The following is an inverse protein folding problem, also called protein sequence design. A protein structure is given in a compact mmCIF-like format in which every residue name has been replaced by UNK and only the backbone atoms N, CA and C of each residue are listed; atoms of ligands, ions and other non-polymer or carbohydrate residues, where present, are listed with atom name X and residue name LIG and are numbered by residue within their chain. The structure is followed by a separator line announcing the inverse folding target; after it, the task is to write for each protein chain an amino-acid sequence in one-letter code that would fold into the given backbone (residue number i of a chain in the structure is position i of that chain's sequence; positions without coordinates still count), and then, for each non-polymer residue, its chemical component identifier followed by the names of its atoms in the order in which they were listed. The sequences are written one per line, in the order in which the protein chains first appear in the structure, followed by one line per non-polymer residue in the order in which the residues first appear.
data_IF_080845461774
#
_entry.id   IF_080845461774
#
_cell.length_a   1.000
_cell.length_b   1.000
_cell.length_c   1.000
_cell.angle_alpha   90.00
_cell.angle_beta   90.00
_cell.angle_gamma   90.00
#
_symmetry.space_group_name_H-M   'P 1'
#
loop_
_entity.id
_entity.type
_entity.pdbx_description
1 polymer ?
#
# COMPACT_ATOMS: atom_id res chain seq x y z
N UNK A 1 9.50 -27.04 4.50
CA UNK A 1 10.33 -25.62 4.70
C UNK A 1 11.52 -25.21 3.68
N UNK A 2 11.90 -26.45 2.86
CA UNK A 2 12.43 -25.95 1.91
C UNK A 2 11.92 -26.03 0.32
N UNK A 3 10.95 -26.34 0.39
CA UNK A 3 9.76 -26.17 -0.67
C UNK A 3 8.90 -24.39 -0.74
N UNK A 4 8.87 -23.74 0.74
CA UNK A 4 7.82 -22.91 0.78
C UNK A 4 9.04 -21.72 0.45
N UNK A 5 9.93 -21.99 0.74
CA UNK A 5 11.33 -20.89 0.69
C UNK A 5 11.58 -20.73 -0.83
N UNK A 6 11.64 -22.06 -1.71
CA UNK A 6 11.88 -22.10 -3.24
C UNK A 6 10.01 -21.66 -3.47
N UNK A 7 9.58 -21.55 -3.22
CA UNK A 7 8.08 -20.86 -3.79
C UNK A 7 8.18 -19.08 -3.49
N UNK A 8 9.12 -18.76 -2.52
CA UNK A 8 9.25 -17.35 -1.80
C UNK A 8 9.90 -16.53 -2.83
N UNK A 9 11.15 -17.67 -3.24
CA UNK A 9 12.05 -17.26 -4.11
C UNK A 9 11.40 -17.01 -5.81
N UNK A 10 11.04 -17.92 -6.33
CA UNK A 10 9.98 -17.80 -7.10
C UNK A 10 8.97 -16.62 -7.55
N UNK A 11 8.50 -16.15 -6.33
CA UNK A 11 7.34 -14.90 -6.36
C UNK A 11 8.36 -13.44 -6.32
N UNK A 12 9.31 -13.69 -5.77
CA UNK A 12 10.61 -12.51 -5.18
C UNK A 12 11.42 -12.75 -6.77
N UNK A 13 11.80 -13.23 -7.06
CA UNK A 13 12.00 -13.02 -8.68
C UNK A 13 11.34 -12.67 -9.93
N UNK A 14 10.23 -12.81 -9.50
CA UNK A 14 8.74 -12.36 -10.49
C UNK A 14 8.46 -11.28 -10.71
N UNK A 15 8.01 -10.61 -11.65
CA UNK A 15 7.22 -9.56 -11.83
C UNK A 15 6.23 -9.36 -11.05
N UNK A 16 5.28 -9.87 -10.33
CA UNK A 16 4.32 -10.11 -8.91
C UNK A 16 5.49 -9.43 -8.11
N UNK A 17 6.24 -8.91 -7.57
CA UNK A 17 6.89 -8.31 -7.24
C UNK A 17 6.76 -6.67 -7.18
N UNK A 18 6.67 -6.10 -8.52
CA UNK A 18 6.42 -4.87 -9.34
C UNK A 18 4.92 -4.65 -9.41
N UNK A 19 4.10 -5.79 -9.94
CA UNK A 19 2.53 -5.73 -9.98
C UNK A 19 1.75 -5.91 -8.53
N UNK A 20 2.63 -6.49 -7.43
CA UNK A 20 1.96 -6.15 -5.93
C UNK A 20 2.28 -4.86 -5.23
N UNK A 21 3.25 -4.14 -5.80
CA UNK A 21 3.90 -2.78 -5.42
C UNK A 21 2.90 -1.88 -5.84
N UNK A 22 2.58 -1.97 -7.66
CA UNK A 22 1.43 -1.36 -8.26
C UNK A 22 0.04 -1.25 -7.49
N UNK A 23 -0.13 -2.37 -7.44
CA UNK A 23 -1.79 -2.76 -6.89
C UNK A 23 -1.58 -1.99 -5.43
N UNK A 24 -0.97 -2.39 -4.71
CA UNK A 24 -0.84 -1.34 -3.17
C UNK A 24 -0.68 -0.16 -3.53
N UNK A 25 -0.38 0.86 -4.55
CA UNK A 25 -0.39 1.76 -4.74
C UNK A 25 -1.76 2.47 -5.33
N UNK A 26 -2.43 1.78 -5.76
CA UNK A 26 -3.59 1.56 -6.83
C UNK A 26 -4.43 1.90 -5.68
N UNK A 27 -4.74 0.96 -4.91
CA UNK A 27 -5.56 0.67 -3.19
C UNK A 27 -4.85 2.02 -2.63
N UNK A 28 -3.88 2.47 -2.52
CA UNK A 28 -3.54 3.82 -1.14
C UNK A 28 -4.11 4.92 -2.10
N UNK A 29 -4.39 4.85 -2.98
CA UNK A 29 -4.70 6.28 -4.08
C UNK A 29 -5.84 6.40 -3.62
N UNK A 30 -6.97 4.70 -4.21
CA UNK A 30 -8.19 4.96 -3.92
C UNK A 30 -8.87 5.43 -2.47
N UNK A 31 -7.88 5.11 -1.62
CA UNK A 31 -8.19 4.93 -0.14
C UNK A 31 -8.20 6.55 0.06
N UNK A 32 -6.50 7.26 -0.21
CA UNK A 32 -6.45 8.78 -0.39
C UNK A 32 -7.59 9.71 -1.00
N UNK A 33 -7.95 9.32 -2.10
CA UNK A 33 -9.09 9.77 -2.93
C UNK A 33 -10.42 10.06 -2.14
N UNK A 34 -10.82 8.33 -1.84
CA UNK A 34 -11.78 8.21 -0.95
C UNK A 34 -12.17 8.66 0.62
N UNK A 35 -10.72 9.18 0.93
CA UNK A 35 -10.74 9.59 2.57
C UNK A 35 -11.02 11.22 2.28
N UNK A 36 -9.97 12.02 1.15
CA UNK A 36 -10.66 13.11 0.85
C UNK A 36 -11.86 13.55 0.76
N UNK A 37 -12.75 12.63 -0.46
CA UNK A 37 -13.94 13.43 -0.72
C UNK A 37 -14.75 12.79 0.55
N UNK A 38 -14.52 11.92 1.08
CA UNK A 38 -15.35 12.00 2.42
C UNK A 38 -15.01 13.41 3.44
N UNK A 39 -13.90 13.99 3.42
CA UNK A 39 -13.86 14.55 4.02
C UNK A 39 -14.18 16.22 4.05
N UNK A 40 -14.38 16.25 2.55
CA UNK A 40 -14.62 17.45 1.99
C UNK A 40 -16.08 17.50 1.41
N UNK A 41 -17.07 16.08 1.02
CA UNK A 41 -18.08 16.01 0.86
C UNK A 41 -18.89 15.80 1.36
N UNK A 42 -18.89 15.07 3.09
CA UNK A 42 -19.36 14.81 4.05
C UNK A 42 -19.49 15.85 5.44
N UNK A 43 -20.41 15.81 5.99
CA UNK A 43 -20.58 16.28 7.51
C UNK A 43 -19.10 16.04 8.60
N UNK A 44 -18.91 16.93 9.42
CA UNK A 44 -17.99 17.01 10.27
C UNK A 44 -17.99 15.70 11.48
N UNK A 45 -19.49 15.11 11.29
CA UNK A 45 -18.92 13.79 12.45
C UNK A 45 -18.06 12.45 12.05
N UNK A 46 -17.71 12.72 11.08
CA UNK A 46 -17.36 11.47 10.46
C UNK A 46 -15.94 11.49 9.86
N UNK A 47 -14.89 12.92 11.43
CA UNK A 47 -13.65 12.78 10.59
C UNK A 47 -12.64 11.86 11.19
N UNK A 48 -12.59 10.72 11.76
CA UNK A 48 -11.89 9.59 12.26
C UNK A 48 -12.05 8.55 11.13
N UNK A 49 -12.76 8.59 10.42
CA UNK A 49 -13.00 7.72 8.92
C UNK A 49 -11.96 8.27 7.68
N UNK A 50 -12.41 9.07 7.82
CA UNK A 50 -11.96 10.26 6.77
C UNK A 50 -10.15 10.42 6.57
N UNK A 51 -10.16 10.45 8.26
CA UNK A 51 -8.21 10.75 8.95
C UNK A 51 -7.60 9.23 8.33
N UNK A 52 -8.44 8.10 9.09
CA UNK A 52 -8.15 6.62 9.01
C UNK A 52 -7.71 6.16 7.22
N UNK A 53 -8.54 6.57 6.29
CA UNK A 53 -8.46 6.18 5.08
C UNK A 53 -6.96 7.02 4.07
N UNK A 54 -7.12 8.35 4.44
CA UNK A 54 -5.97 8.93 4.16
C UNK A 54 -5.01 8.86 4.88
N UNK A 55 -4.96 8.17 5.84
CA UNK A 55 -3.31 7.88 6.42
C UNK A 55 -3.53 6.21 6.19
N UNK A 56 -3.85 5.56 6.18
CA UNK A 56 -3.58 3.97 5.22
C UNK A 56 -3.25 3.99 3.60
N UNK A 57 -4.02 5.21 3.34
CA UNK A 57 -3.46 5.51 1.86
C UNK A 57 -2.45 6.06 1.69
N UNK A 58 -1.66 6.79 2.41
CA UNK A 58 0.03 7.09 2.46
C UNK A 58 0.25 6.12 3.05
N UNK A 59 0.19 4.91 3.47
CA UNK A 59 1.32 3.99 4.22
C UNK A 59 1.49 3.39 3.35
N UNK A 60 0.05 3.19 2.80
CA UNK A 60 0.38 1.94 1.47
C UNK A 60 1.11 2.44 0.00
N UNK A 61 0.79 3.64 -0.30
CA UNK A 61 1.29 4.79 -1.39
C UNK A 61 3.16 4.54 -0.98
N UNK A 62 3.77 5.34 0.72
CA UNK A 62 4.84 5.06 0.95
C UNK A 62 5.70 3.94 1.16
N UNK A 63 5.23 3.13 2.07
CA UNK A 63 5.67 1.72 3.00
C UNK A 63 6.63 0.36 1.83
N UNK A 64 5.78 0.47 0.47
CA UNK A 64 5.96 -0.31 -0.32
C UNK A 64 7.71 0.18 -0.93
N UNK A 65 7.79 1.48 -0.94
CA UNK A 65 8.89 2.22 -2.01
C UNK A 65 10.10 2.12 -0.99
N UNK A 66 9.69 2.52 0.45
CA UNK A 66 11.01 2.13 1.87
C UNK A 66 11.34 0.99 1.74
N UNK A 67 10.45 -0.42 1.59
CA UNK A 67 10.52 -1.64 2.14
C UNK A 67 11.99 -1.90 0.87
N UNK A 68 11.51 -1.63 -0.44
CA UNK A 68 12.22 -1.61 -1.52
C UNK A 68 13.79 -1.43 -1.50
N UNK A 69 13.46 0.39 -1.05
CA UNK A 69 14.63 0.93 -1.02
C UNK A 69 15.26 0.27 0.25
N UNK A 70 14.74 -0.11 1.10
CA UNK A 70 15.85 -0.89 2.53
C UNK A 70 16.56 -2.77 2.02
N UNK A 71 15.47 -2.90 0.78
CA UNK A 71 15.95 -4.45 0.41
C UNK A 71 17.12 -4.40 -0.44
N UNK A 72 17.31 -2.90 -1.04
CA UNK A 72 18.34 -3.00 -2.09
C UNK A 72 19.50 -2.62 -1.32
N UNK A 73 19.63 -2.42 -0.09
CA UNK A 73 20.95 -2.04 0.70
C UNK A 73 21.39 -3.12 1.44
N UNK A 74 20.05 -4.32 1.58
CA UNK A 74 20.96 -4.87 2.53
C UNK A 74 22.13 -5.87 1.84
#
# INVERSE_FOLDING_TARGET
MEEALEVVDVVADSELEGAVTWLLRIVGLVLLLGGLGLWLLTEMGLLVLPALLIVAGLVLLVAPSILLALAELA
#
